data_IF_614607204748
#
_entry.id   IF_614607204748
#
_cell.length_a   1.000
_cell.length_b   1.000
_cell.length_c   1.000
_cell.angle_alpha   90.00
_cell.angle_beta   90.00
_cell.angle_gamma   90.00
#
_symmetry.space_group_name_H-M   'P 1'
#
loop_
_entity.id
_entity.type
_entity.pdbx_description
1 polymer ?
#
# COMPACT_ATOMS: atom_id res chain seq x y z
N UNK A 1 4.42 -14.04 5.08
CA UNK A 1 3.52 -13.71 5.31
C UNK A 1 2.09 -13.69 4.38
N UNK A 2 1.23 -14.11 4.46
CA UNK A 2 0.14 -14.21 3.48
C UNK A 2 -1.06 -13.11 3.94
N UNK A 3 -1.76 -12.67 3.36
CA UNK A 3 -2.91 -12.15 3.47
C UNK A 3 -3.84 -12.13 4.64
N UNK A 4 -4.00 -13.44 4.63
CA UNK A 4 -4.79 -13.98 5.93
C UNK A 4 -4.24 -13.36 7.29
N UNK A 5 -2.53 -13.66 7.17
CA UNK A 5 -1.91 -13.44 8.29
C UNK A 5 -2.04 -12.22 9.14
N UNK A 6 -1.97 -10.57 7.89
CA UNK A 6 -2.05 -9.74 8.29
C UNK A 6 -2.59 -9.26 9.65
N UNK A 7 -2.54 -8.78 10.30
CA UNK A 7 -2.79 -7.76 11.55
C UNK A 7 -2.53 -6.55 11.68
N UNK A 8 -3.07 -5.67 12.50
CA UNK A 8 -2.49 -4.05 12.97
C UNK A 8 -2.24 -3.53 11.83
N UNK A 9 -1.62 -2.94 11.78
CA UNK A 9 -1.48 -1.39 10.74
C UNK A 9 -1.22 -1.77 8.86
N UNK A 10 -0.11 -3.62 9.55
CA UNK A 10 -0.04 -4.12 7.92
C UNK A 10 -1.69 -4.53 7.26
N UNK A 11 -2.48 -4.81 7.98
CA UNK A 11 -4.29 -5.20 7.84
C UNK A 11 -4.68 -3.83 7.23
N UNK A 12 -4.43 -2.68 7.95
CA UNK A 12 -4.99 -1.79 7.76
C UNK A 12 -4.45 -0.97 6.45
N UNK A 13 -2.54 -1.11 6.83
CA UNK A 13 -2.73 -0.81 4.83
C UNK A 13 -3.14 -1.28 4.20
N UNK A 14 -2.91 -3.06 4.13
CA UNK A 14 -3.54 -3.32 3.26
C UNK A 14 -5.18 -3.01 2.34
N UNK A 15 -5.90 -3.29 3.37
CA UNK A 15 -7.32 -2.70 3.22
C UNK A 15 -7.55 -1.38 2.61
N UNK A 16 -6.91 -0.13 2.90
CA UNK A 16 -6.30 1.03 2.77
C UNK A 16 -5.95 1.32 1.16
N UNK A 17 -5.17 0.47 0.79
CA UNK A 17 -4.71 0.25 -0.64
C UNK A 17 -6.09 -0.34 -1.67
N UNK A 18 -6.66 -1.30 -1.38
CA UNK A 18 -7.33 -2.27 -1.72
C UNK A 18 -8.79 -0.93 -2.02
N UNK A 19 -9.00 -0.64 -1.29
CA UNK A 19 -10.13 0.47 -1.14
C UNK A 19 -9.59 1.68 -2.16
N UNK A 20 -8.56 2.28 -2.51
CA UNK A 20 -8.23 3.51 -2.88
C UNK A 20 -8.18 2.99 -5.00
N UNK A 21 -7.69 1.91 -4.48
CA UNK A 21 -7.48 0.84 -5.72
C UNK A 21 -8.29 1.28 -6.31
N UNK A 22 -9.18 0.22 -5.73
CA UNK A 22 -11.10 0.20 -6.79
C UNK A 22 -11.41 1.32 -7.03
N UNK A 23 -11.24 2.65 -6.39
CA UNK A 23 -12.01 4.24 -6.35
C UNK A 23 -11.05 4.78 -7.56
N UNK A 24 -9.86 4.63 -7.00
CA UNK A 24 -9.39 5.94 -8.18
C UNK A 24 -7.48 5.67 -8.51
N UNK A 25 -7.81 4.46 -8.77
CA UNK A 25 -6.58 3.47 -8.73
C UNK A 25 -5.04 3.88 -8.32
N UNK A 26 -4.03 2.90 -8.06
CA UNK A 26 -2.72 2.77 -7.47
C UNK A 26 -2.74 4.46 -6.55
N UNK A 27 -2.70 3.94 -5.00
CA UNK A 27 -2.32 5.40 -4.29
C UNK A 27 -0.78 5.19 -4.21
N UNK A 28 -0.42 7.04 -4.34
CA UNK A 28 0.85 7.21 -2.83
C UNK A 28 0.60 7.00 -1.39
N UNK A 29 1.70 7.18 -1.36
CA UNK A 29 1.70 6.84 0.19
C UNK A 29 1.16 7.89 0.76
N UNK A 30 0.77 9.11 0.61
CA UNK A 30 -0.01 9.47 1.51
C UNK A 30 -1.16 9.39 1.49
N UNK A 31 -1.56 8.95 0.17
CA UNK A 31 -3.64 8.21 0.26
C UNK A 31 -3.59 7.19 0.83
N UNK A 32 -2.72 6.52 0.90
CA UNK A 32 -2.38 5.35 2.10
C UNK A 32 -2.86 5.67 3.67
N UNK A 33 -1.87 6.49 4.18
CA UNK A 33 -1.88 6.99 4.88
C UNK A 33 -3.04 7.39 5.72
N UNK A 34 -3.61 8.53 4.58
CA UNK A 34 -4.89 9.34 5.13
C UNK A 34 -6.05 8.17 4.88
N UNK A 35 -6.08 7.31 4.35
CA UNK A 35 -7.22 6.16 4.04
C UNK A 35 -6.84 5.61 5.46
N UNK A 36 -5.90 5.44 5.72
CA UNK A 36 -5.37 3.69 6.88
C UNK A 36 -5.43 4.75 8.30
N UNK A 37 -5.84 5.81 8.29
CA UNK A 37 -5.74 6.80 9.82
C UNK A 37 -4.69 6.58 10.64
N UNK A 38 -3.96 6.46 9.72
CA UNK A 38 -2.33 6.42 10.12
C UNK A 38 -1.46 7.28 9.78
N UNK A 39 0.04 7.87 11.05
CA UNK A 39 0.72 9.01 10.54
C UNK A 39 1.75 8.21 9.22
N UNK A 40 2.47 9.10 8.57
CA UNK A 40 3.23 8.76 7.26
C UNK A 40 4.19 7.46 7.85
N UNK A 41 4.61 7.95 8.73
CA UNK A 41 5.76 6.82 9.10
C UNK A 41 5.27 5.48 9.12
N UNK A 42 4.20 5.41 10.22
CA UNK A 42 4.03 4.31 10.02
C UNK A 42 3.34 3.14 9.32
N UNK A 43 2.79 4.20 8.24
CA UNK A 43 2.63 3.78 6.62
C UNK A 43 3.27 3.63 6.05
N UNK A 44 4.48 4.37 5.60
CA UNK A 44 5.99 4.02 5.29
C UNK A 44 6.46 2.35 6.04
N UNK A 45 6.42 2.49 7.30
CA UNK A 45 6.55 1.23 7.28
C UNK A 45 5.81 -0.36 7.27
N UNK A 46 4.89 0.11 7.65
CA UNK A 46 4.19 -1.05 7.15
C UNK A 46 3.99 -1.57 5.54
N UNK A 47 3.98 -0.26 4.69
CA UNK A 47 4.17 -0.59 3.17
C UNK A 47 5.44 -1.20 3.14
N UNK A 48 6.72 -0.55 3.62
CA UNK A 48 7.93 -1.37 3.07
C UNK A 48 7.99 -3.04 4.02
N UNK A 49 7.21 -3.08 4.54
CA UNK A 49 6.86 -4.89 5.65
C UNK A 49 5.95 -5.43 3.97
N UNK A 50 5.35 -4.80 3.74
CA UNK A 50 4.58 -5.69 2.68
C UNK A 50 4.98 -5.75 1.14
N UNK A 51 6.04 -4.89 1.15
CA UNK A 51 6.99 -4.64 -0.34
C UNK A 51 7.78 -5.90 0.11
N UNK A 52 8.11 -6.17 0.83
CA UNK A 52 9.16 -7.67 1.48
C UNK A 52 9.04 -8.71 1.83
N UNK A 53 7.65 -9.27 1.83
CA UNK A 53 7.01 -10.25 1.93
C UNK A 53 7.21 -11.33 1.22
N UNK A 54 7.37 -13.01 0.91
CA UNK A 54 7.35 -13.92 0.51
C UNK A 54 5.68 -14.40 1.09
N UNK A 55 4.90 -14.38 -0.07
CA UNK A 55 4.80 -13.64 -1.40
C UNK A 55 4.58 -12.37 -1.75
N UNK A 56 4.43 -11.48 -2.33
CA UNK A 56 4.96 -10.32 -2.12
C UNK A 56 3.60 -9.76 -2.09
N UNK A 57 2.98 -8.76 -1.03
CA UNK A 57 1.84 -8.41 -1.08
C UNK A 57 1.37 -7.38 -1.80
N UNK A 58 2.22 -6.20 -1.86
CA UNK A 58 2.53 -4.90 -2.60
C UNK A 58 3.35 -5.16 -3.61
N UNK A 59 3.16 -4.01 -4.64
CA UNK A 59 4.53 -3.59 -5.69
C UNK A 59 4.24 -2.03 -4.99
N UNK A 60 5.48 -1.84 -5.94
CA UNK A 60 6.15 -0.43 -5.68
C UNK A 60 6.23 0.10 -7.45
N UNK A 61 5.23 0.95 -7.56
CA UNK A 61 5.16 1.30 -9.27
C UNK A 61 5.54 2.86 -9.39
N UNK A 62 6.69 2.63 -9.92
CA UNK A 62 7.30 4.22 -10.42
C UNK A 62 5.75 5.30 -11.05
N UNK A 63 5.62 6.16 -10.71
CA UNK A 63 4.67 7.39 -10.90
C UNK A 63 4.89 8.15 -11.94
N UNK A 64 4.04 7.80 -12.80
CA UNK A 64 4.43 8.27 -14.61
C UNK A 64 3.99 9.88 -14.83
N UNK A 65 3.23 10.34 -13.36
CA UNK A 65 2.05 11.46 -14.05
C UNK A 65 2.81 12.65 -13.84
N UNK A 66 2.31 13.66 -14.08
CA UNK A 66 2.68 15.18 -13.91
C UNK A 66 3.62 15.71 -12.60
N UNK A 67 3.05 14.81 -11.50
CA UNK A 67 3.53 15.78 -10.24
C UNK A 67 4.56 15.10 -9.37
N UNK A 68 5.27 15.01 -8.99
CA UNK A 68 6.42 14.11 -8.56
C UNK A 68 6.31 14.06 -6.97
N UNK A 69 5.05 13.00 -6.88
CA UNK A 69 4.48 12.60 -5.78
C UNK A 69 5.36 11.48 -5.20
N UNK A 70 6.39 10.74 -5.78
CA UNK A 70 7.38 9.53 -5.37
C UNK A 70 6.28 8.28 -6.08
N UNK A 71 6.77 7.24 -6.25
CA UNK A 71 6.10 5.88 -6.54
C UNK A 71 3.88 5.60 -6.08
N UNK A 72 3.62 5.54 -6.81
CA UNK A 72 2.27 4.27 -6.09
C UNK A 72 2.80 2.69 -5.77
N UNK A 73 1.67 2.47 -5.35
CA UNK A 73 1.31 0.94 -4.42
C UNK A 73 0.43 0.34 -5.09
N UNK A 74 0.76 -0.90 -5.70
CA UNK A 74 -0.52 -1.64 -6.04
C UNK A 74 -0.14 -2.96 -4.87
N UNK A 75 -1.72 -3.65 -5.27
CA UNK A 75 -1.64 -4.89 -4.44
C UNK A 75 -1.54 -5.67 -5.89
N UNK A 76 -0.46 -7.17 -4.85
CA UNK A 76 0.18 -8.36 -5.89
C UNK A 76 -1.01 -9.03 -6.02
N UNK A 77 -1.12 -9.66 -7.45
CA UNK A 77 -2.34 -10.41 -8.23
C UNK A 77 -2.22 -11.21 -7.37
N UNK A 78 -3.67 -11.42 -6.74
CA UNK A 78 -4.02 -13.23 -6.36
C UNK A 78 -4.28 -13.90 -6.97
N UNK A 79 -3.08 -14.88 -7.40
CA UNK A 79 -3.55 -16.06 -8.27
C UNK A 79 -4.60 -17.55 -7.65
#
# INVERSE_FOLDING_TARGET
>A
MRVEDLSGDDATVYRAVAEVEVGTGAPHLQDIARAAGLDLERARTAVHRLLHTEPKILHEVPDTGPTDLGPVYELAPRT
#
